data_IF_399967179013
#
_entry.id   IF_399967179013
#
_cell.length_a   1.000
_cell.length_b   1.000
_cell.length_c   1.000
_cell.angle_alpha   90.00
_cell.angle_beta   90.00
_cell.angle_gamma   90.00
#
_symmetry.space_group_name_H-M   'P 1'
#
loop_
_entity.id
_entity.type
_entity.pdbx_description
1 polymer ?
#
# COMPACT_ATOMS: atom_id res chain seq x y z
N UNK A 1 -27.52 1.14 19.98
CA UNK A 1 -26.45 0.48 19.04
C UNK A 1 -25.93 2.08 18.43
N UNK A 2 -27.02 1.95 17.57
CA UNK A 2 -27.29 3.37 16.43
C UNK A 2 -26.06 4.60 16.61
N UNK A 3 -26.17 5.29 17.87
CA UNK A 3 -25.66 6.68 18.72
C UNK A 3 -23.94 6.44 18.38
N UNK A 4 -23.88 5.12 19.24
CA UNK A 4 -22.26 4.47 19.43
C UNK A 4 -22.00 4.14 18.03
N UNK A 5 -22.16 3.54 16.75
CA UNK A 5 -22.21 3.56 15.81
C UNK A 5 -21.71 5.01 14.68
N UNK A 6 -22.39 5.41 14.94
CA UNK A 6 -22.29 6.83 14.52
C UNK A 6 -20.98 7.76 15.16
N UNK A 7 -21.35 7.58 16.40
CA UNK A 7 -19.83 7.80 16.97
C UNK A 7 -18.56 7.76 16.58
N UNK A 8 -18.24 6.22 16.63
CA UNK A 8 -17.27 5.64 15.66
C UNK A 8 -17.06 5.48 14.57
N UNK A 9 -18.43 6.09 13.23
CA UNK A 9 -17.61 6.30 12.24
C UNK A 9 -17.53 8.15 12.35
N UNK A 10 -17.84 8.45 13.51
CA UNK A 10 -16.77 10.25 13.02
C UNK A 10 -15.71 9.77 13.76
N UNK A 11 -15.25 9.39 14.61
CA UNK A 11 -13.95 9.03 15.51
C UNK A 11 -13.11 8.69 13.51
N UNK A 12 -13.41 7.68 12.84
CA UNK A 12 -13.05 6.93 11.58
C UNK A 12 -12.85 8.11 10.35
N UNK A 13 -13.81 8.98 10.42
CA UNK A 13 -13.44 10.29 9.80
C UNK A 13 -12.92 11.45 10.42
N UNK A 14 -12.82 11.53 11.44
CA UNK A 14 -11.50 12.51 11.71
C UNK A 14 -10.26 12.14 11.33
N UNK A 15 -9.87 10.61 11.27
CA UNK A 15 -8.89 10.04 11.10
C UNK A 15 -8.20 10.48 9.47
N UNK A 16 -9.30 9.85 8.80
CA UNK A 16 -9.46 9.77 7.24
C UNK A 16 -9.22 11.63 7.01
N UNK A 17 -9.75 12.49 7.47
CA UNK A 17 -9.32 13.47 7.23
C UNK A 17 -7.93 14.22 7.94
N UNK A 18 -7.08 13.65 9.15
CA UNK A 18 -5.95 13.30 9.14
C UNK A 18 -5.24 12.80 8.26
N UNK A 19 -5.56 12.17 7.08
CA UNK A 19 -4.61 11.75 6.18
C UNK A 19 -4.64 12.51 5.09
N UNK A 20 -5.26 13.61 4.79
CA UNK A 20 -5.69 14.27 4.09
C UNK A 20 -5.15 15.59 4.77
N UNK A 21 -4.78 16.39 5.82
CA UNK A 21 -4.62 17.36 6.57
C UNK A 21 -2.85 17.76 5.52
N UNK A 22 -2.83 18.98 5.12
CA UNK A 22 -1.33 19.56 4.57
C UNK A 22 -0.79 20.12 5.68
N UNK A 23 -0.72 20.45 6.94
CA UNK A 23 0.29 20.61 8.08
C UNK A 23 0.01 19.74 9.31
N UNK A 24 0.63 20.36 9.88
CA UNK A 24 0.76 19.25 11.41
C UNK A 24 -0.45 19.92 12.48
N UNK A 25 -0.27 21.38 12.41
CA UNK A 25 -1.23 22.02 12.72
C UNK A 25 -2.66 21.21 12.89
N UNK A 26 -3.22 21.22 11.80
CA UNK A 26 -4.77 20.08 11.25
C UNK A 26 -4.39 18.76 11.44
N UNK A 27 -3.37 18.03 11.52
CA UNK A 27 -2.91 16.36 12.00
C UNK A 27 -3.37 16.84 13.48
N UNK A 28 -2.99 17.38 14.06
CA UNK A 28 -3.02 17.24 15.57
C UNK A 28 -5.18 17.72 15.61
N UNK A 29 -5.71 18.45 15.47
CA UNK A 29 -6.94 18.71 15.51
C UNK A 29 -8.02 17.80 15.08
N UNK A 30 -7.52 17.28 14.14
CA UNK A 30 -7.87 15.55 13.61
C UNK A 30 -7.17 14.63 14.64
N UNK A 31 -6.67 14.58 15.31
CA UNK A 31 -6.42 13.63 16.19
C UNK A 31 -6.84 13.59 17.86
N UNK A 32 -7.12 14.99 18.15
CA UNK A 32 -7.79 14.93 18.80
C UNK A 32 -9.11 14.63 19.13
N UNK A 33 -9.75 15.17 17.88
CA UNK A 33 -11.62 14.81 17.52
C UNK A 33 -11.52 13.07 17.74
N UNK A 34 -10.38 12.53 17.06
CA UNK A 34 -10.31 11.30 17.07
C UNK A 34 -10.66 10.74 18.35
N UNK A 35 -9.45 11.02 18.78
CA UNK A 35 -9.27 10.47 20.36
C UNK A 35 -11.01 10.45 21.30
N UNK A 36 -11.34 11.88 21.22
CA UNK A 36 -12.43 12.03 22.01
C UNK A 36 -13.62 11.42 21.64
N UNK A 37 -13.83 11.33 19.83
CA UNK A 37 -15.14 10.33 19.61
C UNK A 37 -14.89 8.83 19.60
N UNK A 38 -13.64 8.23 19.60
CA UNK A 38 -13.20 7.00 20.08
C UNK A 38 -13.74 6.38 21.40
N UNK A 39 -13.46 7.34 22.55
CA UNK A 39 -13.67 7.59 23.67
C UNK A 39 -15.39 7.26 23.86
N UNK A 40 -15.62 8.36 23.28
CA UNK A 40 -17.30 8.73 23.08
C UNK A 40 -18.21 7.74 22.71
N UNK A 41 -17.75 6.25 22.03
CA UNK A 41 -18.46 5.78 21.26
C UNK A 41 -18.68 4.21 22.67
N UNK A 42 -17.58 4.09 23.27
CA UNK A 42 -18.00 3.20 24.51
C UNK A 42 -19.12 3.58 25.82
N UNK A 43 -18.63 4.98 26.05
CA UNK A 43 -19.27 5.38 26.99
C UNK A 43 -20.86 5.26 26.28
N UNK A 44 -21.25 5.82 25.17
CA UNK A 44 -22.39 6.30 24.64
C UNK A 44 -23.15 4.79 25.07
N UNK A 45 -22.52 4.16 24.34
CA UNK A 45 -23.02 2.64 23.87
C UNK A 45 -23.31 1.96 25.74
N UNK A 46 -22.86 2.61 26.48
CA UNK A 46 -22.77 2.06 28.48
C UNK A 46 -23.89 2.61 29.03
N UNK A 47 -24.23 4.01 28.21
CA UNK A 47 -25.25 4.92 28.78
C UNK A 47 -26.70 4.43 28.13
N UNK A 48 -26.16 4.01 26.90
CA UNK A 48 -27.41 3.38 25.77
C UNK A 48 -28.36 2.11 26.29
N UNK A 49 -27.23 1.12 27.16
CA UNK A 49 -28.05 0.40 27.06
C UNK A 49 -27.64 -0.27 28.55
N UNK A 50 -27.27 1.27 29.61
CA UNK A 50 -27.55 1.10 30.98
C UNK A 50 -29.43 0.68 31.53
N UNK A 51 -29.72 -0.37 32.87
CA UNK A 51 -30.97 -0.75 33.07
C UNK A 51 -31.68 -1.13 32.01
N UNK A 52 -31.16 -1.46 30.75
CA UNK A 52 -31.63 -2.86 30.10
C UNK A 52 -31.11 -4.29 30.26
N UNK A 53 -31.75 -4.91 30.23
CA UNK A 53 -31.34 -6.88 29.67
C UNK A 53 -29.98 -6.80 29.11
N UNK A 54 -29.33 -6.33 28.22
CA UNK A 54 -27.97 -5.81 27.64
C UNK A 54 -26.97 -5.03 28.63
N UNK A 55 -27.31 -4.41 29.61
CA UNK A 55 -26.07 -4.22 30.07
C UNK A 55 -24.90 -5.16 30.89
N UNK A 56 -25.25 -6.35 31.63
CA UNK A 56 -24.31 -7.46 31.51
C UNK A 56 -23.50 -7.74 30.36
N UNK A 57 -24.35 -7.61 29.34
CA UNK A 57 -23.75 -8.24 27.61
C UNK A 57 -22.70 -7.06 27.66
N UNK A 58 -23.03 -6.08 27.85
CA UNK A 58 -21.89 -4.70 27.85
C UNK A 58 -20.53 -4.77 28.66
N UNK A 59 -21.06 -5.19 29.85
CA UNK A 59 -19.85 -5.28 30.70
C UNK A 59 -18.85 -6.65 30.35
N UNK A 60 -19.52 -7.98 29.65
CA UNK A 60 -18.72 -8.48 29.56
C UNK A 60 -17.76 -8.47 28.30
N UNK A 61 -18.37 -7.64 27.39
CA UNK A 61 -17.63 -7.28 26.08
C UNK A 61 -16.73 -6.09 26.25
N UNK A 62 -17.13 -5.00 27.22
CA UNK A 62 -16.01 -4.29 27.68
C UNK A 62 -14.90 -4.51 28.36
N UNK A 63 -14.69 -5.63 29.18
CA UNK A 63 -14.06 -6.54 29.74
C UNK A 63 -13.23 -7.31 28.93
N UNK A 64 -13.54 -7.57 27.96
CA UNK A 64 -13.08 -8.63 26.88
C UNK A 64 -12.04 -7.93 26.02
N UNK A 65 -12.75 -6.59 25.54
CA UNK A 65 -11.91 -6.12 24.42
C UNK A 65 -11.45 -4.57 24.81
N UNK A 66 -11.55 -4.02 26.07
CA UNK A 66 -11.33 -2.85 25.99
C UNK A 66 -10.51 -2.95 27.54
N UNK A 67 -10.71 -3.18 28.45
CA UNK A 67 -10.23 -3.02 30.06
C UNK A 67 -8.87 -3.38 30.40
N UNK A 68 -8.43 -4.72 29.58
CA UNK A 68 -6.87 -5.66 29.81
C UNK A 68 -6.25 -5.07 28.75
N UNK A 69 -6.52 -4.52 27.66
CA UNK A 69 -5.90 -4.28 26.69
C UNK A 69 -5.17 -2.89 26.66
N UNK A 70 -3.83 -2.83 26.33
CA UNK A 70 -2.75 -1.73 26.77
C UNK A 70 -3.41 -0.57 25.79
N UNK A 71 -3.44 -0.72 24.21
CA UNK A 71 -3.61 0.60 23.62
C UNK A 71 -5.21 0.42 23.41
N UNK A 72 -5.99 0.66 23.86
CA UNK A 72 -7.47 0.59 24.37
C UNK A 72 -7.37 1.77 26.05
N UNK A 73 -6.43 1.50 26.56
CA UNK A 73 -6.22 2.08 28.14
C UNK A 73 -5.20 3.36 27.77
N UNK A 74 -4.24 3.44 26.71
CA UNK A 74 -3.70 4.28 26.24
C UNK A 74 -4.49 5.42 25.42
N UNK A 75 -5.20 4.77 24.93
CA UNK A 75 -6.62 5.94 23.87
C UNK A 75 -7.46 6.45 25.23
N UNK A 76 -7.79 5.93 26.15
CA UNK A 76 -8.45 6.98 26.88
C UNK A 76 -7.93 7.74 28.00
N UNK A 77 -6.82 7.61 28.25
CA UNK A 77 -5.37 8.33 28.45
C UNK A 77 -5.10 9.84 27.98
N UNK A 78 -4.70 9.29 26.36
CA UNK A 78 -4.56 10.47 25.96
C UNK A 78 -6.10 11.22 25.80
N UNK A 79 -7.11 10.80 25.19
CA UNK A 79 -8.03 11.44 25.55
C UNK A 79 -8.64 12.61 26.58
N UNK A 80 -8.01 12.04 27.81
CA UNK A 80 -8.12 12.55 29.36
C UNK A 80 -7.18 13.75 28.82
N UNK A 81 -5.90 13.80 28.67
CA UNK A 81 -5.02 14.63 28.00
C UNK A 81 -5.84 15.70 27.70
N UNK A 82 -5.87 15.33 26.30
CA UNK A 82 -6.27 16.34 25.11
C UNK A 82 -7.41 17.32 25.65
N UNK A 83 -8.10 16.51 26.22
CA UNK A 83 -9.80 17.10 26.97
C UNK A 83 -9.40 18.42 27.95
N UNK A 84 -8.04 17.70 28.91
CA UNK A 84 -8.13 18.54 30.08
C UNK A 84 -6.74 19.39 30.18
N UNK A 85 -6.00 19.17 29.70
CA UNK A 85 -4.94 19.64 29.49
C UNK A 85 -3.70 20.34 28.07
N UNK A 86 -3.78 20.03 27.34
CA UNK A 86 -3.26 20.27 25.82
C UNK A 86 -3.76 19.70 24.62
N UNK A 87 -3.15 19.86 23.72
CA UNK A 87 -3.88 18.89 22.58
C UNK A 87 -2.32 17.72 22.52
N UNK A 88 -3.03 16.90 21.78
CA UNK A 88 -2.02 15.70 21.65
C UNK A 88 -0.41 15.98 20.76
N UNK A 89 0.37 15.31 21.42
CA UNK A 89 1.95 16.01 21.49
C UNK A 89 2.20 14.84 20.38
N UNK A 90 2.57 15.57 19.53
CA UNK A 90 2.68 14.52 17.77
C UNK A 90 4.06 15.14 17.32
N UNK A 91 4.72 14.35 17.30
CA UNK A 91 5.89 14.63 16.65
C UNK A 91 5.81 13.61 14.72
N UNK A 92 6.26 14.26 14.19
CA UNK A 92 6.51 14.08 12.60
C UNK A 92 7.72 14.02 12.01
N UNK A 93 7.70 13.23 11.53
CA UNK A 93 8.89 12.62 10.61
C UNK A 93 8.90 12.64 9.55
N UNK A 94 9.85 13.16 8.93
CA UNK A 94 9.75 12.83 7.26
C UNK A 94 11.32 11.89 6.69
N UNK A 95 10.51 11.24 5.90
CA UNK A 95 11.72 9.91 5.22
C UNK A 95 11.81 10.30 3.83
N UNK A 96 12.77 11.55 3.31
CA UNK A 96 12.80 11.45 1.88
C UNK A 96 13.66 10.36 1.65
N UNK A 97 12.82 9.29 0.57
CA UNK A 97 14.20 8.36 -0.07
C UNK A 97 14.14 8.65 -1.46
N UNK A 98 15.23 9.01 -2.22
CA UNK A 98 15.35 9.21 -3.59
C UNK A 98 15.97 7.77 -4.32
N UNK A 99 15.56 7.62 -5.45
CA UNK A 99 15.77 6.45 -6.27
C UNK A 99 16.58 6.34 -7.72
N UNK A 100 17.46 5.56 -7.45
CA UNK A 100 18.12 5.65 -9.17
C UNK A 100 17.17 5.49 -10.00
N UNK A 101 17.46 6.58 -11.16
CA UNK A 101 16.14 6.24 -12.88
C UNK A 101 16.29 4.66 -12.91
N UNK A 102 15.40 4.19 -13.63
CA UNK A 102 15.12 2.53 -14.28
C UNK A 102 15.24 1.59 -13.22
N UNK A 103 16.62 1.60 -12.19
CA UNK A 103 16.70 0.05 -11.43
C UNK A 103 16.24 -0.02 -10.27
N UNK A 104 15.28 1.16 -9.81
CA UNK A 104 14.92 1.55 -8.22
C UNK A 104 15.18 1.42 -7.19
N UNK A 105 17.10 1.16 -7.69
CA UNK A 105 17.72 1.52 -6.22
C UNK A 105 17.66 2.71 -5.46
N UNK A 106 17.70 2.18 -3.83
CA UNK A 106 17.87 3.56 -3.07
C UNK A 106 19.48 4.29 -3.63
N UNK A 107 19.34 5.54 -4.07
CA UNK A 107 20.22 6.46 -3.97
C UNK A 107 20.41 7.13 -2.83
N UNK A 108 19.80 8.01 -2.52
CA UNK A 108 20.29 8.62 -0.70
C UNK A 108 18.75 8.49 0.30
N UNK A 109 18.92 8.50 1.45
CA UNK A 109 17.40 7.90 2.27
C UNK A 109 17.86 8.89 3.38
N UNK A 110 16.90 10.21 3.89
CA UNK A 110 17.21 11.22 5.05
C UNK A 110 16.35 11.38 5.50
N UNK A 111 15.92 12.08 7.07
CA UNK A 111 15.25 11.91 7.73
C UNK A 111 15.11 13.46 8.77
N UNK A 112 13.65 14.12 8.20
CA UNK A 112 14.01 15.56 9.00
C UNK A 112 12.69 15.63 10.21
N UNK A 113 12.80 16.02 11.19
CA UNK A 113 11.61 16.34 11.64
C UNK A 113 11.00 17.62 11.03
N UNK A 114 9.78 17.84 11.31
CA UNK A 114 8.80 18.96 10.26
C UNK A 114 8.03 19.68 11.51
N UNK A 115 8.16 21.18 11.70
CA UNK A 115 7.71 22.26 12.21
C UNK A 115 6.24 21.93 12.37
N UNK A 116 5.57 22.77 13.10
CA UNK A 116 4.57 22.54 13.40
C UNK A 116 3.28 23.31 12.36
N UNK A 117 4.18 24.78 11.73
CA UNK A 117 3.62 25.46 10.92
C UNK A 117 3.91 25.21 9.27
N UNK A 118 4.70 24.00 9.17
CA UNK A 118 5.69 23.95 7.83
C UNK A 118 3.79 23.39 6.62
N UNK A 119 3.73 23.94 5.79
CA UNK A 119 2.81 22.89 4.99
C UNK A 119 4.00 22.11 4.05
N UNK A 120 3.14 21.34 3.75
CA UNK A 120 3.62 19.95 2.99
C UNK A 120 4.07 20.08 1.65
N UNK A 121 3.40 21.33 1.16
CA UNK A 121 3.99 21.76 -0.34
C UNK A 121 5.53 22.45 -0.38
N UNK A 122 5.40 23.03 1.04
CA UNK A 122 6.47 24.38 1.18
C UNK A 122 8.02 23.12 1.73
N UNK A 123 7.71 21.48 2.07
CA UNK A 123 8.31 20.52 2.63
C UNK A 123 9.12 20.47 1.36
N UNK A 124 8.13 19.99 -0.12
CA UNK A 124 8.53 19.59 -1.09
C UNK A 124 9.16 20.41 -1.83
N UNK A 125 9.03 21.48 -1.87
CA UNK A 125 9.91 22.90 -2.26
C UNK A 125 11.11 22.95 -1.68
N UNK A 126 11.35 23.07 -0.94
CA UNK A 126 12.61 22.99 0.15
C UNK A 126 13.36 21.69 -0.14
N UNK A 127 12.81 21.14 -0.88
CA UNK A 127 13.98 19.48 -1.17
C UNK A 127 14.53 19.86 -2.75
N UNK A 128 14.18 21.11 -3.28
CA UNK A 128 14.39 21.11 -4.59
C UNK A 128 15.97 21.72 -4.92
N UNK A 129 16.93 22.44 -4.27
CA UNK A 129 18.26 22.81 -4.08
C UNK A 129 18.95 20.99 -4.27
N UNK A 130 18.46 20.40 -3.04
CA UNK A 130 19.16 19.05 -3.09
C UNK A 130 18.59 17.96 -4.28
N UNK A 131 17.68 17.62 -4.69
CA UNK A 131 17.61 17.26 -5.83
C UNK A 131 18.13 17.93 -7.14
N UNK A 132 18.37 19.32 -7.26
CA UNK A 132 19.22 19.70 -8.09
C UNK A 132 20.56 19.09 -7.94
N UNK A 133 21.04 18.91 -7.42
CA UNK A 133 22.47 18.11 -7.33
C UNK A 133 22.93 17.11 -7.85
N UNK A 134 21.58 16.14 -8.24
CA UNK A 134 21.39 14.86 -8.54
C UNK A 134 21.44 15.24 -10.35
N UNK A 135 22.45 14.56 -10.55
CA UNK A 135 22.26 15.34 -12.04
C UNK A 135 21.69 14.26 -13.53
N UNK A 136 20.21 14.08 -13.08
CA UNK A 136 19.53 13.37 -13.98
C UNK A 136 18.21 14.37 -13.84
N UNK A 137 17.56 14.34 -15.55
CA UNK A 137 16.27 15.14 -15.84
C UNK A 137 15.40 14.63 -14.92
N UNK A 138 15.49 13.68 -14.65
CA UNK A 138 14.21 12.89 -14.16
C UNK A 138 14.60 12.53 -12.53
N UNK A 139 14.13 13.18 -11.29
CA UNK A 139 14.29 12.59 -10.29
C UNK A 139 13.16 11.56 -9.49
N UNK A 140 13.18 10.57 -8.83
CA UNK A 140 11.89 9.84 -8.36
C UNK A 140 12.42 9.87 -6.98
N UNK A 141 11.32 10.23 -6.16
CA UNK A 141 11.86 10.34 -4.64
C UNK A 141 10.43 9.62 -3.88
N UNK A 142 10.45 9.40 -2.78
CA UNK A 142 8.98 9.51 -2.04
C UNK A 142 9.29 10.20 -0.30
N UNK A 143 8.06 10.53 -0.17
CA UNK A 143 8.00 11.16 1.22
C UNK A 143 7.67 9.99 2.05
N UNK A 144 7.99 9.16 3.04
CA UNK A 144 7.50 8.75 4.10
C UNK A 144 7.23 9.11 5.80
N UNK A 145 5.90 9.76 5.47
CA UNK A 145 5.59 11.10 6.69
C UNK A 145 5.29 9.78 7.88
N UNK A 146 5.94 10.18 9.04
CA UNK A 146 5.92 8.80 10.08
C UNK A 146 5.54 9.89 11.52
N UNK A 147 4.37 9.71 11.98
CA UNK A 147 3.89 10.24 13.27
C UNK A 147 3.95 9.21 14.48
N UNK A 148 4.57 9.99 15.46
CA UNK A 148 5.08 9.45 16.67
C UNK A 148 4.46 10.29 17.92
N UNK A 149 4.66 9.71 19.13
CA UNK A 149 4.24 9.97 19.77
C UNK A 149 5.23 10.87 20.78
N UNK A 150 5.21 11.68 21.16
CA UNK A 150 6.54 12.73 21.57
C UNK A 150 7.49 12.38 22.81
N UNK A 151 6.87 11.35 23.73
CA UNK A 151 7.16 11.23 24.93
C UNK A 151 7.91 10.14 24.81
N UNK A 152 7.19 8.93 23.85
CA UNK A 152 8.24 7.49 23.70
C UNK A 152 8.67 6.86 22.31
N UNK A 153 8.53 7.95 21.51
CA UNK A 153 8.70 7.63 20.55
C UNK A 153 7.98 6.24 19.67
N UNK A 154 6.94 6.25 19.67
CA UNK A 154 6.08 5.16 19.58
C UNK A 154 5.54 5.22 18.26
N UNK A 155 5.32 4.58 17.48
CA UNK A 155 4.49 4.47 15.77
C UNK A 155 3.20 5.06 16.29
N UNK A 156 2.68 5.99 15.91
CA UNK A 156 1.22 6.41 16.50
C UNK A 156 0.48 5.90 15.40
N UNK A 157 0.40 5.59 14.57
CA UNK A 157 -0.35 4.83 13.38
C UNK A 157 -0.70 3.15 13.84
N UNK A 158 0.35 2.01 14.15
CA UNK A 158 0.60 0.93 14.96
C UNK A 158 -0.43 1.00 15.88
N UNK A 159 -0.95 1.66 17.27
CA UNK A 159 -1.44 1.95 17.86
C UNK A 159 -3.12 2.42 17.92
N UNK A 160 -2.92 2.90 16.48
CA UNK A 160 -4.58 3.77 16.57
C UNK A 160 -5.40 2.00 15.56
N UNK A 161 -4.38 1.82 14.76
CA UNK A 161 -4.68 0.50 13.62
C UNK A 161 -5.42 -0.73 14.27
N UNK A 162 -4.27 -0.91 15.62
CA UNK A 162 -5.10 -1.88 16.96
C UNK A 162 -5.95 -1.74 17.69
N UNK A 163 -6.09 -0.25 18.04
CA UNK A 163 -7.19 0.15 18.89
C UNK A 163 -9.22 0.20 18.12
N UNK A 164 -8.74 0.38 16.17
CA UNK A 164 -9.88 0.61 15.65
C UNK A 164 -10.15 -0.76 15.32
N UNK A 165 -9.26 -2.32 15.17
CA UNK A 165 -9.67 -3.07 14.92
C UNK A 165 -10.28 -3.71 16.13
N UNK A 166 -10.06 -3.52 17.02
CA UNK A 166 -10.72 -3.63 18.79
C UNK A 166 -12.17 -3.27 18.98
N UNK A 167 -12.27 -1.77 18.60
CA UNK A 167 -13.41 -1.25 18.43
C UNK A 167 -14.11 -2.42 17.70
N UNK A 168 -13.73 -1.90 16.65
CA UNK A 168 -14.81 -2.54 15.67
C UNK A 168 -15.50 -3.95 15.95
N UNK A 169 -14.47 -4.81 16.07
CA UNK A 169 -14.61 -6.19 16.66
C UNK A 169 -15.76 -6.10 17.98
N UNK A 170 -15.26 -5.43 19.09
CA UNK A 170 -16.46 -5.24 19.68
C UNK A 170 -17.71 -4.60 19.41
N UNK A 171 -17.59 -3.58 18.57
CA UNK A 171 -19.12 -3.08 18.26
C UNK A 171 -19.73 -4.07 17.18
N UNK A 172 -19.41 -4.86 16.22
CA UNK A 172 -19.84 -6.29 15.15
C UNK A 172 -20.25 -7.09 16.36
N UNK A 173 -19.64 -7.67 17.41
CA UNK A 173 -20.20 -8.78 17.88
C UNK A 173 -21.39 -8.32 19.10
N UNK A 174 -21.36 -6.93 19.73
CA UNK A 174 -22.76 -6.89 20.13
C UNK A 174 -23.59 -6.72 19.27
N UNK A 175 -23.13 -6.17 18.24
CA UNK A 175 -24.46 -5.53 17.32
C UNK A 175 -25.30 -7.27 16.51
N UNK A 176 -24.14 -8.48 15.92
CA UNK A 176 -24.75 -9.33 16.30
C UNK A 176 -25.90 -10.10 16.96
N UNK A 177 -25.41 -9.98 18.36
CA UNK A 177 -25.67 -10.31 19.81
C UNK A 177 -27.18 -9.74 20.25
N UNK A 178 -27.64 -8.36 19.93
CA UNK A 178 -28.48 -7.68 20.37
C UNK A 178 -29.77 -8.01 19.19
N UNK A 179 -29.53 -8.38 17.62
CA UNK A 179 -29.98 -8.74 17.10
C UNK A 179 -30.88 -7.83 16.62
N UNK A 180 -31.84 -6.74 17.40
CA UNK A 180 -32.88 -5.71 17.18
C UNK A 180 -32.23 -4.46 16.30
N UNK A 181 -31.36 -4.39 15.41
CA UNK A 181 -31.22 -3.50 15.22
C UNK A 181 -31.92 -3.12 13.83
N UNK A 182 -31.46 -1.30 13.47
CA UNK A 182 -32.25 -0.63 12.58
C UNK A 182 -31.74 -0.96 11.46
N UNK A 183 -32.38 -0.80 9.97
CA UNK A 183 -31.28 -0.60 8.68
C UNK A 183 -30.41 0.22 8.53
N UNK A 184 -30.59 1.92 9.49
CA UNK A 184 -29.77 2.89 9.74
C UNK A 184 -27.96 2.12 10.35
N UNK A 185 -28.57 1.03 11.09
CA UNK A 185 -27.15 0.20 12.02
C UNK A 185 -26.44 -0.22 10.66
N UNK A 186 -27.74 -1.00 9.93
CA UNK A 186 -26.17 -1.72 8.66
C UNK A 186 -26.03 -0.91 7.96
N UNK A 187 -26.53 0.21 7.30
CA UNK A 187 -26.03 1.52 7.00
C UNK A 187 -24.75 1.74 7.46
N UNK A 188 -24.87 2.05 8.58
CA UNK A 188 -23.07 2.59 9.41
C UNK A 188 -22.05 1.50 9.47
N UNK A 189 -22.92 0.53 9.78
CA UNK A 189 -21.59 -0.40 9.94
C UNK A 189 -20.97 -1.07 8.55
N UNK A 190 -21.25 -1.01 7.35
CA UNK A 190 -20.93 -1.18 5.88
C UNK A 190 -19.84 0.25 5.83
N UNK A 191 -20.52 1.35 6.65
CA UNK A 191 -19.46 2.62 6.34
C UNK A 191 -18.32 2.54 7.08
N UNK A 192 -18.37 1.81 8.25
CA UNK A 192 -17.50 1.71 9.52
C UNK A 192 -16.25 0.23 8.78
N UNK A 193 -16.90 -0.27 8.24
CA UNK A 193 -15.85 -1.21 7.39
C UNK A 193 -15.03 -0.91 6.20
N UNK A 194 -15.85 -0.09 5.11
CA UNK A 194 -15.28 0.42 4.27
C UNK A 194 -14.40 2.12 5.00
N UNK A 195 -14.06 2.72 5.63
CA UNK A 195 -12.95 3.57 6.57
C UNK A 195 -12.28 2.94 7.20
N UNK A 196 -12.61 1.54 7.83
CA UNK A 196 -10.97 0.42 8.83
C UNK A 196 -10.58 0.11 7.59
N UNK A 197 -11.40 -0.25 6.58
CA UNK A 197 -10.24 -1.18 5.28
C UNK A 197 -9.72 -0.02 4.78
N UNK A 198 -9.99 1.35 4.57
CA UNK A 198 -8.88 2.26 3.82
C UNK A 198 -8.01 2.97 4.86
N UNK A 199 -8.31 2.50 5.72
CA UNK A 199 -7.08 3.54 7.48
C UNK A 199 -6.09 2.15 7.65
N UNK A 200 -6.53 0.78 7.78
CA UNK A 200 -5.54 0.15 7.74
C UNK A 200 -4.92 -0.79 6.90
N UNK A 201 -5.35 -0.51 5.56
CA UNK A 201 -4.65 -0.68 4.12
C UNK A 201 -3.96 -0.08 3.83
N UNK A 202 -3.89 1.78 4.18
CA UNK A 202 -2.95 2.62 4.29
C UNK A 202 -1.94 3.02 4.76
N UNK A 203 -1.01 1.81 4.30
CA UNK A 203 0.32 2.35 3.96
C UNK A 203 0.45 3.83 3.34
N UNK A 204 -0.62 3.96 2.26
CA UNK A 204 -0.79 5.15 1.40
C UNK A 204 -1.08 6.50 2.24
N UNK A 205 -1.46 6.53 3.26
CA UNK A 205 -1.53 7.72 3.65
C UNK A 205 -0.68 8.81 4.37
N UNK A 206 0.56 8.23 4.75
CA UNK A 206 1.74 8.64 4.84
C UNK A 206 2.39 8.49 4.01
N UNK A 207 2.72 7.73 2.77
CA UNK A 207 3.49 8.16 1.88
C UNK A 207 3.16 8.47 0.41
N UNK A 208 3.57 9.72 0.19
CA UNK A 208 3.89 10.55 -1.53
C UNK A 208 4.92 10.35 -2.10
N UNK A 209 4.60 10.02 -2.96
CA UNK A 209 5.12 9.83 -4.34
C UNK A 209 5.55 11.22 -5.02
N UNK A 210 6.42 10.81 -5.40
CA UNK A 210 6.96 12.22 -6.35
C UNK A 210 7.86 11.91 -7.77
N UNK A 211 8.01 12.87 -8.88
CA UNK A 211 8.59 13.08 -9.45
C UNK A 211 9.29 14.76 -9.74
N UNK A 212 10.49 14.31 -9.76
CA UNK A 212 11.03 16.19 -9.78
C UNK A 212 11.69 16.22 -11.33
N UNK A 213 11.25 17.12 -12.05
CA UNK A 213 12.07 17.25 -13.04
C UNK A 213 12.65 18.74 -13.59
N UNK A 214 13.56 18.45 -13.59
CA UNK A 214 14.82 19.21 -13.49
C UNK A 214 15.13 20.19 -14.50
N UNK A 215 14.67 20.29 -15.48
CA UNK A 215 14.46 21.24 -17.03
C UNK A 215 13.46 22.16 -17.03
N UNK A 216 12.07 21.58 -16.44
CA UNK A 216 10.90 22.38 -15.92
C UNK A 216 10.86 23.11 -14.38
N UNK A 217 11.73 22.69 -13.88
CA UNK A 217 11.28 22.85 -12.28
C UNK A 217 10.23 22.82 -11.93
N UNK A 218 9.63 21.45 -11.99
CA UNK A 218 8.26 20.77 -11.83
C UNK A 218 8.26 19.83 -10.82
N UNK A 219 7.33 19.72 -10.14
CA UNK A 219 7.22 18.63 -9.33
C UNK A 219 5.97 17.52 -9.99
N UNK A 220 6.00 16.35 -10.02
CA UNK A 220 4.43 15.66 -10.06
C UNK A 220 4.31 14.89 -9.27
N UNK A 221 3.17 15.01 -8.36
CA UNK A 221 3.09 13.84 -7.79
C UNK A 221 2.02 12.48 -7.81
N UNK A 222 2.30 11.57 -7.96
CA UNK A 222 1.72 10.16 -8.04
C UNK A 222 0.26 10.48 -7.00
N UNK A 223 -0.61 9.79 -8.03
CA UNK A 223 -2.12 9.46 -7.58
C UNK A 223 -2.21 8.71 -6.43
N UNK A 224 -2.64 8.61 -5.50
CA UNK A 224 -2.80 7.68 -4.18
C UNK A 224 -4.40 6.64 -4.43
N UNK A 225 -3.31 5.78 -5.37
CA UNK A 225 -4.33 4.51 -5.21
C UNK A 225 -4.91 3.71 -4.49
N UNK A 226 -6.46 3.93 -4.13
CA UNK A 226 -7.08 3.52 -2.95
C UNK A 226 -7.20 2.40 -4.08
N UNK A 227 -6.82 0.44 -3.64
CA UNK A 227 -7.88 -0.14 -4.63
C UNK A 227 -8.95 -0.36 -4.06
N UNK A 228 -10.21 0.14 -5.14
CA UNK A 228 -11.35 -0.82 -4.43
C UNK A 228 -11.29 -2.02 -4.88
N UNK A 229 -10.73 -2.99 -3.81
CA UNK A 229 -11.04 -4.34 -4.06
C UNK A 229 -12.49 -4.42 -4.24
N UNK A 230 -13.28 -5.13 -4.85
CA UNK A 230 -14.37 -5.51 -5.29
C UNK A 230 -14.63 -6.21 -3.69
N UNK A 231 -15.77 -5.81 -2.87
CA UNK A 231 -15.98 -6.21 -1.54
C UNK A 231 -16.88 -7.50 -1.82
N UNK A 232 -15.78 -8.64 -1.34
CA UNK A 232 -16.68 -9.67 -0.91
C UNK A 232 -17.34 -10.54 -1.66
N UNK A 233 -16.58 -11.95 -2.10
CA UNK A 233 -17.68 -12.98 -2.48
C UNK A 233 -17.59 -12.85 -4.31
N UNK A 234 -16.44 -11.97 -4.96
CA UNK A 234 -16.06 -12.73 -5.86
C UNK A 234 -15.42 -13.93 -6.04
N UNK A 235 -16.56 -15.02 -6.80
CA UNK A 235 -15.50 -16.51 -6.55
C UNK A 235 -14.64 -16.16 -7.55
N UNK A 236 -13.39 -15.98 -7.31
CA UNK A 236 -12.49 -15.69 -7.76
C UNK A 236 -12.21 -16.98 -9.40
N UNK A 237 -12.49 -18.14 -8.33
CA UNK A 237 -12.65 -19.27 -9.43
C UNK A 237 -13.42 -18.59 -10.85
N UNK A 238 -14.35 -18.41 -10.66
CA UNK A 238 -15.75 -18.33 -11.49
C UNK A 238 -15.33 -16.83 -12.35
N UNK A 239 -15.12 -16.33 -11.87
CA UNK A 239 -13.99 -15.06 -12.40
C UNK A 239 -12.79 -15.69 -13.85
N UNK A 240 -11.71 -16.58 -13.13
CA UNK A 240 -11.01 -17.03 -14.10
C UNK A 240 -11.63 -18.11 -14.93
N UNK A 241 -12.26 -18.63 -14.84
CA UNK A 241 -13.66 -19.61 -15.48
C UNK A 241 -13.98 -18.81 -17.05
N UNK A 242 -14.56 -17.56 -16.03
CA UNK A 242 -14.49 -16.65 -17.44
C UNK A 242 -14.07 -16.24 -18.23
N UNK A 243 -12.34 -16.05 -17.62
CA UNK A 243 -11.62 -15.83 -18.69
C UNK A 243 -11.28 -16.73 -19.52
N UNK A 244 -11.69 -17.90 -19.46
CA UNK A 244 -11.05 -19.53 -19.71
C UNK A 244 -9.66 -19.94 -19.47
N UNK A 245 -9.15 -19.05 -17.96
CA UNK A 245 -7.97 -19.97 -17.57
C UNK A 245 -8.11 -20.18 -16.32
N UNK A 246 -7.20 -21.75 -16.51
CA UNK A 246 -7.53 -22.60 -15.39
C UNK A 246 -6.40 -22.23 -14.25
N UNK A 247 -6.69 -22.26 -12.81
CA UNK A 247 -6.00 -21.62 -11.92
C UNK A 247 -4.70 -23.20 -11.71
N UNK A 248 -3.22 -22.49 -11.61
CA UNK A 248 -2.40 -22.99 -11.43
C UNK A 248 -1.80 -23.87 -10.47
N UNK A 249 -0.95 -24.85 -9.94
CA UNK A 249 -0.23 -24.85 -9.24
C UNK A 249 0.45 -23.71 -8.94
N UNK A 250 1.40 -23.35 -7.40
CA UNK A 250 1.98 -22.36 -7.74
C UNK A 250 3.84 -22.95 -8.01
N UNK A 251 4.11 -23.53 -8.73
CA UNK A 251 5.05 -23.88 -9.57
C UNK A 251 5.86 -22.30 -10.15
N UNK A 252 6.82 -21.67 -10.17
CA UNK A 252 6.66 -19.99 -10.42
C UNK A 252 6.73 -20.16 -11.72
N UNK A 253 7.44 -21.11 -12.58
CA UNK A 253 7.08 -21.06 -14.16
C UNK A 253 5.39 -21.20 -14.73
N UNK A 254 4.69 -22.03 -14.08
CA UNK A 254 3.43 -22.29 -14.57
C UNK A 254 2.92 -21.09 -14.54
N UNK A 255 2.89 -20.91 -12.82
CA UNK A 255 2.09 -19.41 -12.00
C UNK A 255 2.65 -18.39 -13.24
N UNK A 256 3.85 -17.86 -13.06
CA UNK A 256 3.88 -16.66 -14.06
C UNK A 256 3.19 -17.15 -15.63
N UNK A 257 2.61 -17.80 -16.18
CA UNK A 257 2.60 -17.73 -17.45
C UNK A 257 1.19 -18.08 -17.22
N UNK A 258 0.59 -18.26 -16.09
CA UNK A 258 -1.13 -18.15 -15.66
C UNK A 258 -1.33 -16.79 -15.37
N UNK A 259 -0.21 -16.22 -14.89
CA UNK A 259 -0.91 -14.50 -14.47
C UNK A 259 -0.22 -13.63 -16.08
N UNK A 260 0.38 -14.47 -16.78
CA UNK A 260 0.52 -13.68 -18.59
C UNK A 260 -0.96 -14.12 -19.40
N UNK A 261 -1.39 -15.09 -18.97
CA UNK A 261 -2.56 -15.39 -19.71
C UNK A 261 -3.76 -14.86 -19.27
N UNK A 262 -3.95 -14.69 -17.87
CA UNK A 262 -5.09 -14.16 -17.01
C UNK A 262 -4.92 -12.37 -17.63
N UNK A 263 -3.65 -11.46 -17.54
CA UNK A 263 -3.63 -10.16 -17.47
C UNK A 263 -4.11 -10.00 -19.21
N UNK A 264 -3.38 -10.27 -20.04
CA UNK A 264 -3.57 -10.45 -21.69
C UNK A 264 -5.53 -10.95 -21.59
N UNK A 265 -6.04 -11.76 -21.44
CA UNK A 265 -7.33 -12.15 -21.32
C UNK A 265 -7.90 -10.85 -21.13
N UNK A 266 -7.45 -10.24 -19.70
CA UNK A 266 -8.28 -8.50 -19.01
C UNK A 266 -8.13 -7.73 -19.80
N UNK A 267 -7.04 -7.48 -20.28
CA UNK A 267 -6.49 -6.42 -21.22
C UNK A 267 -7.55 -6.46 -22.68
N UNK A 268 -7.38 -7.62 -23.18
CA UNK A 268 -8.71 -7.85 -24.31
C UNK A 268 -9.74 -7.61 -24.17
N UNK A 269 -10.25 -7.49 -22.65
CA UNK A 269 -12.02 -7.45 -22.29
C UNK A 269 -12.09 -6.23 -22.45
N UNK A 270 -10.88 -5.64 -21.81
CA UNK A 270 -11.26 -4.27 -21.15
C UNK A 270 -10.89 -3.22 -21.92
N UNK A 271 -10.14 -3.96 -23.16
CA UNK A 271 -9.71 -2.91 -24.22
C UNK A 271 -8.57 -1.95 -23.82
N UNK A 272 -8.17 -1.65 -22.55
CA UNK A 272 -7.19 -0.88 -22.34
C UNK A 272 -6.82 -0.81 -20.26
N UNK A 273 -5.41 0.05 -20.46
CA UNK A 273 -4.79 0.02 -18.74
C UNK A 273 -5.60 -1.33 -17.86
N UNK A 274 -4.27 -1.99 -17.92
CA UNK A 274 -4.39 -2.83 -17.00
C UNK A 274 -3.00 -2.07 -15.57
N UNK A 275 -3.97 -2.35 -14.50
CA UNK A 275 -3.83 -1.80 -13.20
C UNK A 275 -2.17 -2.33 -12.96
N UNK A 276 -1.24 -1.73 -12.96
CA UNK A 276 0.20 -2.73 -12.68
C UNK A 276 0.03 -3.08 -11.17
N UNK A 277 0.59 -4.37 -10.92
CA UNK A 277 0.09 -5.37 -10.44
C UNK A 277 2.06 -6.47 -9.80
N UNK A 278 2.07 -6.51 -8.13
CA UNK A 278 2.88 -7.32 -8.10
C UNK A 278 2.23 -8.47 -6.67
N UNK A 279 2.63 -9.63 -7.06
CA UNK A 279 2.65 -11.03 -6.78
C UNK A 279 3.49 -11.65 -5.66
N UNK A 280 3.57 -11.88 -4.53
CA UNK A 280 4.58 -12.23 -3.99
C UNK A 280 3.99 -13.15 -3.48
N UNK A 281 4.98 -14.13 -3.93
CA UNK A 281 4.45 -15.76 -3.69
C UNK A 281 5.58 -16.43 -2.20
N UNK A 282 4.69 -16.78 -1.43
CA UNK A 282 5.92 -17.23 0.04
C UNK A 282 5.93 -18.56 -0.12
N UNK A 283 6.62 -19.63 0.83
CA UNK A 283 7.08 -20.59 0.55
C UNK A 283 5.86 -22.00 1.41
N UNK A 284 5.14 -21.36 1.79
CA UNK A 284 3.84 -21.70 2.26
C UNK A 284 2.78 -21.40 1.10
N UNK A 285 2.73 -21.10 -0.34
CA UNK A 285 2.16 -21.09 -0.96
C UNK A 285 0.85 -20.31 -1.19
N UNK A 286 1.13 -19.26 -0.03
CA UNK A 286 -0.30 -17.90 0.03
C UNK A 286 0.47 -16.77 -0.76
N UNK A 287 -0.31 -16.15 -1.95
CA UNK A 287 -0.06 -15.22 -2.56
C UNK A 287 -0.56 -13.85 -1.96
N UNK A 288 0.19 -13.37 -2.09
CA UNK A 288 -0.06 -11.81 -2.12
C UNK A 288 -0.17 -10.73 -2.91
N UNK A 289 -1.20 -10.18 -2.98
CA UNK A 289 -1.30 -9.21 -4.12
C UNK A 289 -1.21 -7.72 -3.79
N UNK A 290 -0.33 -7.41 -4.62
CA UNK A 290 0.08 -5.88 -4.44
C UNK A 290 -0.40 -4.87 -5.73
N UNK A 291 -1.94 -4.28 -5.84
CA UNK A 291 -1.52 -2.78 -7.02
C UNK A 291 -0.95 -1.66 -6.23
N UNK A 292 -0.52 -1.32 -7.43
CA UNK A 292 0.30 0.17 -7.79
C UNK A 292 -0.29 1.02 -8.57
N UNK A 293 -0.33 2.51 -7.93
CA UNK A 293 -0.45 3.42 -9.23
C UNK A 293 0.91 3.45 -10.34
N UNK A 294 0.18 3.64 -11.64
CA UNK A 294 1.19 3.42 -12.78
C UNK A 294 1.32 5.26 -13.27
N UNK A 295 0.82 5.96 -12.22
CA UNK A 295 1.31 7.87 -13.02
C UNK A 295 2.29 7.98 -13.01
N UNK A 296 3.01 7.86 -11.97
CA UNK A 296 4.65 7.72 -11.82
C UNK A 296 5.14 6.80 -11.39
N UNK A 297 6.64 6.52 -12.17
CA UNK A 297 7.51 5.56 -11.72
C UNK A 297 7.79 5.50 -10.33
N UNK A 298 7.52 6.25 -9.45
CA UNK A 298 8.40 6.44 -8.42
C UNK A 298 7.47 5.48 -7.44
N UNK A 299 6.04 5.77 -7.68
CA UNK A 299 5.37 4.26 -6.70
C UNK A 299 5.73 2.55 -6.60
N UNK A 300 6.05 2.56 -8.13
CA UNK A 300 6.53 1.25 -8.19
C UNK A 300 7.80 0.95 -7.68
N UNK A 301 8.83 2.26 -7.64
CA UNK A 301 10.19 1.36 -7.39
C UNK A 301 10.21 2.01 -5.53
N UNK A 302 9.02 2.33 -5.05
CA UNK A 302 8.79 2.07 -3.96
C UNK A 302 8.66 1.21 -3.41
N UNK A 303 7.54 0.70 -3.57
CA UNK A 303 7.05 -0.83 -3.73
C UNK A 303 7.88 -2.07 -3.75
N UNK A 304 8.88 -1.77 -4.32
CA UNK A 304 9.55 -3.18 -4.67
C UNK A 304 10.80 -3.13 -3.74
N UNK A 305 10.83 -1.94 -3.35
CA UNK A 305 11.89 -1.27 -2.15
C UNK A 305 11.60 -2.32 -0.67
N UNK A 306 10.16 -1.87 -0.65
CA UNK A 306 9.41 -2.19 0.70
C UNK A 306 9.44 -3.97 0.43
N UNK A 307 9.27 -4.59 -0.58
CA UNK A 307 9.12 -5.99 -0.71
C UNK A 307 10.28 -6.49 -0.82
N UNK A 308 11.72 -5.61 -1.04
CA UNK A 308 13.53 -6.27 -1.18
C UNK A 308 13.40 -6.26 0.51
N UNK A 309 13.09 -5.30 1.44
CA UNK A 309 13.53 -5.29 2.86
C UNK A 309 12.67 -6.77 3.18
N UNK A 310 11.44 -6.89 2.76
CA UNK A 310 11.23 -7.79 3.51
C UNK A 310 11.39 -9.12 2.97
N UNK A 311 11.80 -9.61 1.99
CA UNK A 311 12.87 -10.74 1.28
C UNK A 311 13.72 -11.31 2.43
N UNK A 312 14.32 -10.72 3.34
CA UNK A 312 15.30 -11.55 3.99
C UNK A 312 14.61 -12.07 5.39
N UNK A 313 13.77 -11.29 5.92
CA UNK A 313 12.78 -11.55 6.95
C UNK A 313 11.76 -12.69 6.95
N UNK A 314 11.01 -12.80 5.40
CA UNK A 314 10.08 -13.18 5.08
C UNK A 314 10.45 -14.47 4.80
N UNK A 315 9.45 -15.50 4.32
CA UNK A 315 10.09 -16.72 3.63
C UNK A 315 9.05 -16.66 2.19
N UNK A 316 9.74 -15.40 1.39
CA UNK A 316 9.54 -14.51 -0.06
C UNK A 316 9.79 -16.10 -0.77
N UNK A 317 9.01 -17.00 -1.36
CA UNK A 317 9.69 -17.71 -3.00
C UNK A 317 10.19 -17.39 -3.96
N UNK A 318 8.73 -16.48 -4.82
CA UNK A 318 9.19 -15.46 -5.53
C UNK A 318 8.32 -14.54 -5.78
N UNK A 319 8.48 -13.46 -6.75
CA UNK A 319 8.03 -12.20 -6.89
C UNK A 319 7.93 -11.69 -8.15
N UNK A 320 6.60 -11.75 -8.90
CA UNK A 320 6.25 -11.65 -10.04
C UNK A 320 5.79 -10.31 -10.68
N UNK A 321 6.17 -9.15 -11.23
CA UNK A 321 5.58 -8.00 -11.55
C UNK A 321 4.60 -8.08 -12.77
N UNK A 322 3.63 -7.16 -12.84
CA UNK A 322 3.05 -6.82 -14.40
C UNK A 322 2.71 -5.86 -14.38
N UNK A 323 2.89 -5.13 -15.92
CA UNK A 323 2.77 -3.81 -16.02
C UNK A 323 2.59 -3.51 -17.39
N UNK A 324 2.46 -2.24 -18.01
CA UNK A 324 2.56 -1.91 -19.46
C UNK A 324 3.56 -1.37 -19.44
N UNK A 325 4.60 -1.04 -20.52
CA UNK A 325 5.80 -0.67 -20.89
C UNK A 325 5.35 0.37 -21.85
N UNK A 326 6.47 1.68 -22.66
CA UNK A 326 6.04 1.86 -24.08
C UNK A 326 7.38 1.60 -24.12
N UNK A 327 7.64 0.69 -25.95
CA UNK A 327 8.10 0.63 -26.65
C UNK A 327 9.03 2.10 -27.31
N UNK A 328 10.27 1.74 -27.36
CA UNK A 328 10.88 2.89 -28.01
C UNK A 328 12.00 1.78 -28.81
N UNK A 329 12.40 2.39 -30.14
CA UNK A 329 13.43 2.48 -31.38
C UNK A 329 14.59 2.35 -30.78
N UNK A 330 15.42 3.24 -29.30
CA UNK A 330 16.67 3.65 -29.30
C UNK A 330 16.14 3.71 -27.62
N UNK A 331 17.47 2.61 -26.91
CA UNK A 331 17.70 2.88 -25.67
C UNK A 331 18.07 4.30 -25.18
N UNK A 332 18.50 5.52 -25.90
CA UNK A 332 18.91 6.72 -25.49
C UNK A 332 17.49 7.45 -24.94
N UNK A 333 16.14 7.25 -25.67
CA UNK A 333 14.77 7.84 -25.06
C UNK A 333 14.53 7.39 -23.98
N UNK A 334 14.97 6.10 -23.01
CA UNK A 334 14.59 5.90 -22.11
C UNK A 334 15.59 7.05 -20.79
N UNK A 335 16.37 7.38 -21.15
CA UNK A 335 17.18 8.63 -20.46
C UNK A 335 16.54 10.09 -20.79
N UNK A 336 15.40 10.13 -21.87
CA UNK A 336 14.49 11.42 -21.25
C UNK A 336 13.44 11.73 -20.11
N UNK A 337 13.27 12.41 -20.15
CA UNK A 337 11.69 12.49 -18.98
C UNK A 337 10.70 12.34 -19.55
N UNK A 338 9.61 11.82 -18.56
CA UNK A 338 8.61 10.68 -18.91
C UNK A 338 7.46 11.78 -20.26
N UNK A 339 7.57 12.68 -20.41
CA UNK A 339 6.60 13.95 -21.05
C UNK A 339 7.24 13.75 -22.33
N UNK A 340 8.90 13.79 -22.76
CA UNK A 340 9.36 13.76 -24.09
C UNK A 340 9.07 12.02 -24.58
N UNK A 341 9.62 11.11 -23.34
CA UNK A 341 9.95 9.48 -24.35
C UNK A 341 8.63 9.46 -24.49
N UNK A 342 7.26 9.93 -24.31
CA UNK A 342 6.32 9.12 -24.38
C UNK A 342 6.21 9.86 -26.27
N UNK A 343 6.42 10.62 -26.93
CA UNK A 343 6.55 11.58 -27.80
C UNK A 343 7.47 10.21 -28.66
N UNK A 344 8.47 9.75 -28.61
CA UNK A 344 9.19 8.71 -29.27
C UNK A 344 8.70 7.11 -29.11
N UNK A 345 7.61 6.98 -28.60
CA UNK A 345 7.35 5.68 -28.08
C UNK A 345 6.61 5.04 -29.37
N UNK A 346 6.79 3.46 -30.17
CA UNK A 346 6.64 2.97 -31.08
C UNK A 346 5.34 2.06 -31.13
N UNK A 347 4.83 2.37 -29.85
CA UNK A 347 3.75 0.71 -29.38
C UNK A 347 3.84 0.98 -27.77
N UNK A 348 3.02 -0.26 -27.12
CA UNK A 348 3.05 -0.90 -25.74
C UNK A 348 3.23 -2.13 -26.12
N UNK A 349 3.58 -2.86 -24.89
CA UNK A 349 4.07 -4.12 -24.30
C UNK A 349 3.30 -4.10 -23.21
N UNK A 350 2.82 -5.14 -22.70
CA UNK A 350 2.56 -6.23 -21.79
C UNK A 350 3.60 -6.94 -21.17
N UNK A 351 4.59 -6.53 -19.66
CA UNK A 351 5.48 -6.69 -19.51
C UNK A 351 5.38 -8.12 -18.04
N UNK A 352 5.98 -9.35 -18.00
CA UNK A 352 5.74 -9.84 -16.97
C UNK A 352 7.24 -10.12 -16.55
N UNK A 353 7.42 -9.68 -15.25
CA UNK A 353 8.68 -10.24 -15.14
C UNK A 353 8.71 -10.90 -13.65
N UNK A 354 9.51 -11.76 -13.31
CA UNK A 354 9.79 -12.77 -12.39
C UNK A 354 10.63 -13.20 -11.85
N UNK A 355 11.21 -12.93 -10.27
CA UNK A 355 12.45 -12.83 -9.80
C UNK A 355 11.88 -13.98 -8.41
N UNK A 356 13.13 -14.88 -8.29
CA UNK A 356 12.57 -15.85 -6.71
C UNK A 356 14.11 -16.67 -7.00
N UNK A 357 14.44 -17.10 -5.63
CA UNK A 357 15.30 -18.07 -5.24
C UNK A 357 15.23 -19.63 -5.91
N UNK A 358 16.39 -19.98 -6.46
CA UNK A 358 17.01 -21.39 -6.94
C UNK A 358 16.58 -20.84 -8.97
N UNK A 359 16.47 -19.48 -9.34
CA UNK A 359 16.00 -19.74 -10.97
C UNK A 359 16.83 -18.16 -11.41
N UNK A 360 17.14 -18.24 -12.69
CA UNK A 360 17.40 -17.59 -13.72
C UNK A 360 16.07 -16.29 -13.36
N UNK A 361 16.19 -14.59 -13.33
CA UNK A 361 15.39 -14.19 -13.15
C UNK A 361 14.68 -14.17 -15.19
N UNK A 362 13.42 -14.25 -15.41
CA UNK A 362 12.35 -14.02 -15.93
C UNK A 362 11.75 -13.08 -16.60
N UNK A 363 11.76 -12.76 -17.75
CA UNK A 363 11.01 -11.73 -18.30
C UNK A 363 10.19 -12.29 -19.34
N UNK A 364 8.81 -11.94 -19.72
CA UNK A 364 7.92 -12.08 -21.05
C UNK A 364 7.54 -10.61 -21.79
N UNK A 365 7.61 -10.39 -22.96
CA UNK A 365 7.43 -8.97 -23.34
C UNK A 365 5.93 -9.33 -24.60
N UNK A 366 4.96 -8.89 -24.20
CA UNK A 366 3.70 -8.74 -24.95
C UNK A 366 3.29 -7.78 -25.90
N UNK A 367 3.61 -7.63 -27.23
CA UNK A 367 3.40 -6.57 -28.36
C UNK A 367 1.70 -6.61 -28.06
N UNK A 368 1.32 -4.55 -27.70
CA UNK A 368 -0.56 -5.40 -27.51
C UNK A 368 -0.52 -5.03 -28.86
N UNK A 369 -0.07 -4.88 -29.90
CA UNK A 369 0.12 -4.77 -31.44
C UNK A 369 -1.23 -6.39 -31.66
N UNK A 370 -0.49 -7.06 -30.91
CA UNK A 370 -0.30 -8.69 -31.24
C UNK A 370 -0.65 -9.67 -30.29
N UNK A 371 -1.27 -8.89 -29.22
CA UNK A 371 -1.68 -10.02 -28.68
C UNK A 371 -3.26 -10.80 -29.24
N UNK A 372 -4.04 -10.18 -29.72
CA UNK A 372 -5.16 -11.00 -30.71
C UNK A 372 -4.35 -12.17 -31.32
N UNK A 373 -3.18 -12.45 -32.12
CA UNK A 373 -2.77 -13.47 -32.58
C UNK A 373 -2.46 -14.68 -31.57
N UNK A 374 -3.78 -15.27 -31.89
CA UNK A 374 -3.20 -16.86 -30.10
C UNK A 374 -1.72 -17.40 -30.89
N UNK A 375 -1.04 -17.45 -32.43
CA UNK A 375 -0.07 -18.32 -32.52
C UNK A 375 1.73 -17.25 -31.91
N UNK A 376 1.36 -15.71 -31.92
CA UNK A 376 2.20 -15.22 -31.29
C UNK A 376 2.34 -15.08 -29.84
N UNK A 377 0.92 -15.52 -29.41
CA UNK A 377 0.55 -15.43 -27.66
C UNK A 377 1.54 -16.43 -27.14
N UNK A 378 1.14 -17.90 -28.34
CA UNK A 378 2.09 -19.52 -27.42
C UNK A 378 3.50 -18.96 -27.91
N UNK A 379 4.04 -18.45 -28.40
CA UNK A 379 5.43 -18.23 -29.23
C UNK A 379 6.15 -17.44 -27.81
N UNK A 380 5.29 -16.34 -27.70
CA UNK A 380 5.89 -15.72 -26.45
C UNK A 380 6.06 -16.45 -24.63
N UNK A 381 4.99 -17.58 -24.89
CA UNK A 381 4.95 -18.15 -23.42
C UNK A 381 5.81 -19.33 -23.77
N UNK A 382 6.05 -19.97 -24.76
CA UNK A 382 6.74 -21.49 -24.90
C UNK A 382 8.47 -20.81 -25.18
N UNK A 383 8.68 -19.97 -26.08
CA UNK A 383 9.68 -19.96 -26.33
C UNK A 383 10.82 -18.69 -26.11
N UNK A 384 10.13 -17.45 -25.59
CA UNK A 384 10.76 -16.04 -25.30
C UNK A 384 10.63 -16.27 -23.74
N UNK A 385 10.30 -17.28 -22.74
CA UNK A 385 10.96 -17.07 -21.41
C UNK A 385 11.88 -16.40 -20.35
N UNK A 386 12.60 -16.85 -21.34
CA UNK A 386 14.25 -16.73 -20.57
C UNK A 386 14.96 -15.42 -21.15
N UNK A 387 13.83 -14.48 -21.25
CA UNK A 387 14.55 -13.29 -22.24
C UNK A 387 15.80 -12.81 -21.32
N UNK A 388 16.98 -12.99 -21.27
CA UNK A 388 18.46 -12.75 -20.68
C UNK A 388 17.43 -11.12 -19.99
N UNK A 389 16.65 -10.97 -19.14
CA UNK A 389 16.36 -9.79 -18.34
C UNK A 389 17.69 -8.83 -18.22
N UNK A 390 18.24 -7.96 -18.33
CA UNK A 390 19.15 -6.90 -17.74
C UNK A 390 18.76 -6.71 -16.92
N UNK A 391 18.83 -7.66 -15.56
CA UNK A 391 17.88 -7.18 -13.92
C UNK A 391 19.11 -6.16 -13.38
N UNK A 392 19.42 -5.73 -13.85
CA UNK A 392 20.41 -4.68 -13.55
C UNK A 392 19.63 -3.39 -13.97
N UNK A 393 18.84 -3.36 -15.12
CA UNK A 393 18.19 -2.29 -15.75
C UNK A 393 16.70 -2.53 -15.58
N UNK A 394 16.31 -2.96 -14.22
CA UNK A 394 14.90 -3.75 -14.38
C UNK A 394 14.50 -2.57 -12.54
N UNK A 395 13.13 -2.55 -13.07
CA UNK A 395 12.45 -1.94 -11.72
C UNK A 395 13.02 -3.07 -10.28
N UNK A 396 12.78 -4.10 -10.71
CA UNK A 396 13.00 -4.93 -9.94
C UNK A 396 14.33 -5.76 -9.50
N UNK A 397 15.01 -4.83 -9.88
CA UNK A 397 16.64 -4.58 -9.21
C UNK A 397 16.73 -4.89 -7.77
N UNK A 398 16.63 -4.13 -6.60
CA UNK A 398 16.23 -4.42 -5.53
C UNK A 398 15.86 -5.77 -4.71
N UNK A 399 14.63 -6.57 -5.37
CA UNK A 399 14.50 -7.29 -4.60
C UNK A 399 15.43 -8.77 -5.67
N UNK A 400 15.91 -8.69 -6.33
CA UNK A 400 17.36 -9.70 -6.89
C UNK A 400 18.33 -9.56 -6.16
N UNK A 401 18.71 -8.32 -5.82
CA UNK A 401 19.51 -8.11 -4.27
C UNK A 401 19.57 -9.15 -3.24
N UNK A 402 17.91 -8.49 -3.14
CA UNK A 402 17.65 -9.17 -1.32
C UNK A 402 17.71 -10.40 -1.93
N UNK A 403 17.17 -10.98 -2.53
CA UNK A 403 16.92 -12.88 -3.00
C UNK A 403 18.48 -13.11 -2.87
N UNK A 404 19.07 -12.28 -3.64
CA UNK A 404 21.20 -12.72 -3.71
C UNK A 404 21.40 -13.04 -2.23
N UNK A 405 21.38 -11.73 -1.60
CA UNK A 405 22.09 -11.79 0.04
C UNK A 405 21.16 -12.92 0.90
N UNK A 406 20.47 -12.68 0.97
CA UNK A 406 19.36 -14.37 1.71
C UNK A 406 19.64 -15.79 1.15
N UNK A 407 20.03 -15.71 0.03
CA UNK A 407 20.96 -16.92 -0.85
C UNK A 407 22.08 -17.48 0.36
N UNK A 408 22.89 -16.03 0.40
CA UNK A 408 24.17 -16.11 0.41
C UNK A 408 24.75 -15.94 1.63
N UNK A 409 23.90 -15.86 2.62
CA UNK A 409 24.05 -15.97 4.55
C UNK A 409 23.11 -17.40 4.16
N UNK A 410 22.04 -18.37 3.41
CA UNK A 410 21.74 -19.43 4.01
C UNK A 410 22.96 -20.21 3.55
N UNK A 411 23.74 -20.26 2.71
CA UNK A 411 25.33 -20.67 2.25
C UNK A 411 26.22 -20.81 3.57
N UNK A 412 26.68 -19.79 4.07
CA UNK A 412 27.12 -19.01 4.68
C UNK A 412 26.73 -19.99 6.06
N UNK A 413 25.96 -20.04 6.43
CA UNK A 413 24.92 -20.72 8.07
C UNK A 413 25.03 -22.39 7.25
N UNK A 414 24.99 -23.08 6.26
CA UNK A 414 25.50 -24.12 6.23
C UNK A 414 26.82 -24.58 6.41
N UNK A 415 27.63 -23.92 6.14
CA UNK A 415 29.75 -23.92 6.51
C UNK A 415 30.00 -23.61 7.58
N UNK A 416 29.28 -22.83 8.30
CA UNK A 416 29.61 -22.95 10.09
C UNK A 416 28.99 -23.88 10.56
#
# INVERSE_FOLDING_TARGET
MFTALQRFYGALSNLDKFASANNLIDNVVCLDDFFSSFRSTSFVLQCALAHTEYEPLYDKFRQKYLKENRVCKWMVETRNEVEKQHPFDLLKQVYVTIYTPVSAMILKSETFTVENDVEYQTLVESLKDELKKINTVEVHFSLDFRFRKADDNADLYNDICAAIIIMTNMLKDMYSTIGDCTELCDDLIIKIEELERKILKSEIIFVDDYVYYADKDIFEKGDRLIPELPCNNVDVRKMLESYGVKYPSYDSKEFMKFLAKLHLAIYQKQGRHLMPVIFVVYDNNICKTIPFDSSIRTTAYRKVNEIADKVISDDIKYVTMIHEAYNYKSFQYHMLPYYKRIEHSNGESIIVQQIGDGFVPRMMMFDTSKINDPKYVDDVLKNRFDVKCIVEKSAMYPIYLAIKEKRDRKATRKNS
#
